data_IF_558703975948
#
_entry.id   IF_558703975948
#
_cell.length_a   1.000
_cell.length_b   1.000
_cell.length_c   1.000
_cell.angle_alpha   90.00
_cell.angle_beta   90.00
_cell.angle_gamma   90.00
#
_symmetry.space_group_name_H-M   'P 1'
#
loop_
_entity.id
_entity.type
_entity.pdbx_description
1 polymer ?
#
# COMPACT_ATOMS: atom_id res chain seq x y z
N UNK A 1 -11.44 -13.17 -0.79
CA UNK A 1 -10.53 -12.40 -1.92
C UNK A 1 -9.14 -13.00 -2.17
N UNK A 2 -9.17 -14.17 -0.84
CA UNK A 2 -7.84 -15.21 -1.04
C UNK A 2 -7.78 -16.21 -2.17
N UNK A 3 -8.29 -16.18 -2.99
CA UNK A 3 -9.19 -17.47 -3.52
C UNK A 3 -8.58 -17.61 -5.08
N UNK A 4 -8.18 -15.93 -5.77
CA UNK A 4 -7.97 -16.29 -6.98
C UNK A 4 -6.18 -16.12 -7.30
N UNK A 5 -6.28 -17.29 -7.19
CA UNK A 5 -4.25 -17.94 -7.23
C UNK A 5 -3.35 -17.46 -7.98
N UNK A 6 -3.10 -16.61 -8.70
CA UNK A 6 -2.30 -15.75 -9.87
C UNK A 6 -2.70 -14.23 -9.31
N UNK A 7 -2.17 -13.48 -8.63
CA UNK A 7 -1.74 -12.36 -8.65
C UNK A 7 0.18 -11.78 -8.12
N UNK A 8 0.61 -10.86 -8.68
CA UNK A 8 2.11 -10.79 -8.20
C UNK A 8 2.53 -10.09 -7.26
N UNK A 9 1.32 -9.10 -7.30
CA UNK A 9 1.41 -8.15 -5.74
C UNK A 9 0.02 -7.61 -5.91
N UNK A 10 -0.28 -7.43 -4.37
CA UNK A 10 -1.85 -6.87 -3.81
C UNK A 10 -1.32 -5.30 -3.33
N UNK A 11 -2.28 -4.47 -3.85
CA UNK A 11 -2.52 -2.87 -2.99
C UNK A 11 -3.21 -2.75 -2.33
N UNK A 12 -3.07 -2.94 -1.00
CA UNK A 12 -4.16 -2.16 -0.33
C UNK A 12 -4.63 -0.73 -0.30
N UNK A 13 -5.69 0.14 -0.35
CA UNK A 13 -6.16 1.34 -0.23
C UNK A 13 -6.97 1.47 0.89
N UNK A 14 -6.33 2.35 1.62
CA UNK A 14 -7.25 3.08 2.71
C UNK A 14 -8.12 4.31 2.25
N UNK A 15 -9.31 3.99 2.54
CA UNK A 15 -10.06 5.05 2.03
C UNK A 15 -11.26 5.65 3.50
N UNK A 16 -10.71 7.21 4.13
CA UNK A 16 -11.10 7.61 5.09
C UNK A 16 -12.79 7.98 4.90
N UNK A 17 -13.60 8.10 3.95
CA UNK A 17 -14.27 9.38 3.60
C UNK A 17 -15.53 8.38 4.26
N UNK A 18 -15.85 6.81 4.51
CA UNK A 18 -16.48 5.95 4.95
C UNK A 18 -17.95 7.29 6.36
N UNK A 19 -18.85 6.98 6.23
CA UNK A 19 -19.82 7.10 7.16
C UNK A 19 -19.96 6.51 8.54
N UNK A 20 -18.64 6.29 9.02
CA UNK A 20 -19.07 5.05 10.24
C UNK A 20 -18.92 5.67 11.37
N UNK A 21 -19.64 5.13 12.37
CA UNK A 21 -19.18 5.51 14.13
C UNK A 21 -17.59 4.74 14.18
N UNK A 22 -17.06 6.04 15.14
CA UNK A 22 -16.04 5.40 15.69
C UNK A 22 -15.56 4.05 15.71
N UNK A 23 -16.20 3.20 16.86
CA UNK A 23 -16.21 1.87 16.91
C UNK A 23 -16.40 1.30 16.21
N UNK A 24 -16.87 1.63 15.33
CA UNK A 24 -17.51 0.46 14.19
C UNK A 24 -16.31 0.51 13.03
N UNK A 25 -15.79 1.84 13.06
CA UNK A 25 -14.91 1.90 11.96
C UNK A 25 -13.65 1.75 12.29
N UNK A 26 -13.41 1.44 13.57
CA UNK A 26 -12.07 1.19 14.49
C UNK A 26 -11.97 -0.46 13.94
N UNK A 27 -12.85 -1.24 14.53
CA UNK A 27 -12.96 -2.35 14.49
C UNK A 27 -12.48 -3.34 13.03
N UNK A 28 -13.33 -2.69 12.54
CA UNK A 28 -13.24 -2.66 10.67
C UNK A 28 -11.93 -2.55 10.49
N UNK A 29 -11.10 -1.42 10.29
CA UNK A 29 -9.88 -1.16 9.67
C UNK A 29 -8.83 -1.81 10.76
N UNK A 30 -8.98 -2.24 12.23
CA UNK A 30 -8.38 -3.01 12.64
C UNK A 30 -8.09 -4.62 12.02
N UNK A 31 -9.32 -4.97 12.17
CA UNK A 31 -9.48 -6.26 11.23
C UNK A 31 -8.70 -6.22 10.22
N UNK A 32 -8.96 -5.66 8.91
CA UNK A 32 -8.30 -5.53 7.71
C UNK A 32 -6.73 -5.21 7.95
N UNK A 33 -6.41 -4.11 8.72
CA UNK A 33 -4.77 -4.63 9.01
C UNK A 33 -4.34 -5.79 9.72
N UNK A 34 -4.68 -6.26 10.47
CA UNK A 34 -4.80 -7.96 11.28
C UNK A 34 -4.79 -8.69 10.05
N UNK A 35 -5.85 -8.73 8.99
CA UNK A 35 -5.22 -9.76 7.56
C UNK A 35 -4.37 -9.10 6.66
N UNK A 36 -3.80 -7.67 6.80
CA UNK A 36 -3.04 -7.56 5.88
C UNK A 36 -1.37 -8.34 6.55
N UNK A 37 -1.50 -8.03 7.95
CA UNK A 37 0.04 -8.56 8.74
C UNK A 37 -0.13 -10.15 8.48
N UNK A 38 -1.05 -10.63 8.64
CA UNK A 38 -1.36 -11.87 8.20
C UNK A 38 -0.68 -12.63 7.02
N UNK A 39 -1.57 -11.90 6.05
CA UNK A 39 -1.30 -12.28 4.88
C UNK A 39 0.16 -11.47 4.23
N UNK A 40 1.02 -10.34 4.77
CA UNK A 40 2.38 -10.35 4.72
C UNK A 40 3.27 -11.70 5.28
N UNK A 41 2.63 -12.24 6.47
CA UNK A 41 3.49 -13.38 7.08
C UNK A 41 3.24 -14.43 6.52
N UNK A 42 2.76 -14.64 5.46
CA UNK A 42 2.95 -15.98 4.17
C UNK A 42 3.49 -15.91 3.01
N UNK A 43 4.41 -14.72 3.06
CA UNK A 43 5.29 -14.42 2.24
C UNK A 43 4.67 -13.59 0.82
N UNK A 44 3.48 -13.27 0.80
CA UNK A 44 2.99 -12.62 -0.24
C UNK A 44 3.52 -11.30 -0.66
N UNK A 45 3.63 -10.87 -1.96
CA UNK A 45 3.85 -9.11 -1.77
C UNK A 45 2.65 -8.54 -1.26
N UNK A 46 2.92 -7.10 -0.91
CA UNK A 46 1.66 -6.65 -0.15
C UNK A 46 2.53 -5.21 0.00
N UNK A 47 1.57 -3.82 -0.41
CA UNK A 47 1.90 -2.53 -0.10
C UNK A 47 0.67 -1.71 -0.15
N UNK A 48 1.25 -0.77 1.11
CA UNK A 48 -0.21 -0.08 1.39
C UNK A 48 -0.21 1.32 0.79
N UNK A 49 -1.55 1.97 0.45
CA UNK A 49 -1.78 3.45 0.18
C UNK A 49 -2.39 3.94 1.27
N UNK A 50 -2.20 4.68 1.85
CA UNK A 50 -2.49 5.44 3.17
C UNK A 50 -2.82 6.99 2.81
N UNK A 51 -3.54 8.12 2.67
CA UNK A 51 -3.60 9.14 2.28
C UNK A 51 -3.33 9.75 3.35
N UNK A 52 -2.38 10.49 3.58
CA UNK A 52 -2.19 11.61 4.15
C UNK A 52 -1.23 13.10 3.94
N UNK A 53 -1.53 13.19 2.50
CA UNK A 53 -1.19 14.03 2.11
C UNK A 53 -2.05 15.55 2.11
N UNK A 54 -1.60 16.70 2.84
CA UNK A 54 -2.48 17.97 2.50
C UNK A 54 -3.43 18.15 3.63
N UNK A 55 -3.06 17.43 4.87
CA UNK A 55 -3.72 17.55 5.96
C UNK A 55 -2.94 18.72 7.46
N UNK A 56 -3.70 19.86 7.38
CA UNK A 56 -3.41 20.55 8.44
C UNK A 56 -3.68 20.30 9.62
N UNK A 57 -2.89 21.12 10.75
CA UNK A 57 -2.74 20.45 11.82
C UNK A 57 -4.12 20.58 12.96
N UNK A 58 -5.36 20.94 12.19
CA UNK A 58 -6.48 20.70 12.99
C UNK A 58 -7.44 19.30 12.32
N UNK A 59 -7.01 19.08 11.13
CA UNK A 59 -7.56 17.36 10.59
C UNK A 59 -6.90 16.78 11.09
N UNK A 60 -5.46 16.52 11.39
CA UNK A 60 -4.66 15.87 12.59
C UNK A 60 -5.35 15.94 13.75
N UNK A 61 -5.96 16.10 14.57
CA UNK A 61 -6.52 16.30 15.71
C UNK A 61 -7.72 15.65 15.67
N UNK A 62 -8.65 14.82 14.58
CA UNK A 62 -9.66 14.46 14.30
C UNK A 62 -9.57 12.80 14.54
N UNK A 63 -10.05 12.37 15.70
CA UNK A 63 -9.84 10.97 16.31
C UNK A 63 -9.83 9.77 14.88
N UNK A 64 -9.78 10.24 14.07
CA UNK A 64 -9.91 9.40 12.94
C UNK A 64 -8.31 9.22 12.18
N UNK A 65 -7.68 10.62 11.82
CA UNK A 65 -6.31 10.72 11.71
C UNK A 65 -5.74 10.20 12.83
N UNK A 66 -5.94 10.45 14.02
CA UNK A 66 -5.08 9.58 15.33
C UNK A 66 -5.25 7.99 15.10
N UNK A 67 -6.21 7.33 14.44
CA UNK A 67 -6.17 6.00 13.99
C UNK A 67 -5.86 5.31 12.85
N UNK A 68 -6.01 6.29 12.23
CA UNK A 68 -4.95 5.98 10.89
C UNK A 68 -3.44 6.00 10.50
N UNK A 69 -3.10 7.08 11.80
CA UNK A 69 -1.69 7.10 12.14
C UNK A 69 -1.31 5.67 13.16
N UNK A 70 -1.81 5.33 13.92
CA UNK A 70 -1.76 4.08 14.48
C UNK A 70 -1.58 2.89 13.66
N UNK A 71 -2.60 2.65 12.53
CA UNK A 71 -2.84 1.34 11.68
C UNK A 71 -1.68 1.78 10.70
N UNK A 72 -0.74 2.76 9.91
CA UNK A 72 -0.02 3.25 9.83
C UNK A 72 1.35 2.49 10.30
N UNK A 73 1.50 2.92 11.56
CA UNK A 73 2.44 2.41 12.39
C UNK A 73 2.99 1.12 12.37
N UNK A 74 1.54 -0.07 12.66
CA UNK A 74 1.64 -1.23 13.07
C UNK A 74 1.97 -1.99 11.32
N UNK A 75 1.59 -1.03 10.44
CA UNK A 75 1.78 -1.66 9.08
C UNK A 75 3.21 -1.80 8.91
N UNK A 76 3.68 -0.29 9.66
CA UNK A 76 5.59 -0.04 8.85
C UNK A 76 5.94 -1.33 9.82
N UNK A 77 5.78 -1.33 10.50
CA UNK A 77 6.33 -2.52 11.98
C UNK A 77 5.90 -3.97 11.51
N UNK A 78 5.40 -4.30 11.01
CA UNK A 78 4.93 -5.15 10.17
C UNK A 78 5.38 -5.55 8.76
N UNK A 79 6.38 -4.61 8.56
CA UNK A 79 7.57 -4.41 7.38
C UNK A 79 6.12 -4.56 6.00
N UNK A 80 5.31 -3.72 5.94
CA UNK A 80 4.24 -3.60 4.58
C UNK A 80 4.89 -1.75 4.49
N UNK A 81 5.57 -1.87 2.87
CA UNK A 81 5.62 -0.73 2.72
C UNK A 81 4.74 0.19 2.76
N UNK A 82 4.64 1.29 2.93
CA UNK A 82 3.25 2.26 3.09
C UNK A 82 3.22 3.42 2.27
N UNK A 83 2.62 4.14 1.18
CA UNK A 83 2.55 5.19 0.69
C UNK A 83 1.39 6.10 0.60
N UNK A 84 2.29 7.71 0.71
CA UNK A 84 1.00 8.65 0.95
C UNK A 84 -0.46 8.28 -0.15
N UNK A 85 0.11 8.06 -1.50
CA UNK A 85 -1.23 7.83 -2.57
C UNK A 85 -0.26 6.73 -3.58
N UNK A 86 -1.60 6.26 -4.10
CA UNK A 86 -1.60 5.57 -5.33
C UNK A 86 -0.46 5.80 -6.40
N UNK A 87 -0.13 6.87 -6.92
CA UNK A 87 1.05 7.16 -8.26
C UNK A 87 1.99 6.69 -7.37
N UNK A 88 2.18 7.40 -6.40
CA UNK A 88 4.14 6.89 -5.47
C UNK A 88 3.89 5.23 -5.28
N UNK A 89 2.83 4.38 -4.88
CA UNK A 89 3.05 3.44 -4.71
C UNK A 89 3.47 2.58 -6.53
N UNK A 90 2.29 2.98 -7.18
CA UNK A 90 2.54 2.58 -8.62
C UNK A 90 4.04 2.58 -9.25
N UNK A 91 5.10 4.19 -8.57
CA UNK A 91 6.18 4.27 -9.01
C UNK A 91 7.27 3.78 -8.32
N UNK A 92 6.91 2.93 -6.88
CA UNK A 92 7.60 2.76 -6.30
C UNK A 92 8.02 1.01 -6.83
N UNK A 93 6.42 0.54 -7.08
CA UNK A 93 6.12 -0.78 -7.71
C UNK A 93 6.88 -1.17 -8.56
N UNK A 94 6.87 0.37 -10.00
CA UNK A 94 7.46 -0.18 -11.17
C UNK A 94 8.65 0.10 -10.91
N UNK A 95 9.31 0.86 -10.18
CA UNK A 95 11.42 0.38 -9.55
C UNK A 95 11.48 -1.03 -8.87
N UNK A 96 10.47 -1.50 -8.39
CA UNK A 96 10.96 -2.86 -8.18
C UNK A 96 10.89 -3.51 -9.36
N UNK A 97 9.77 -3.98 -10.24
CA UNK A 97 10.00 -4.67 -11.07
C UNK A 97 11.07 -4.15 -12.19
N UNK A 98 11.52 -3.19 -12.59
CA UNK A 98 12.63 -2.89 -13.34
C UNK A 98 14.09 -3.11 -12.65
N UNK A 99 14.22 -3.41 -11.38
CA UNK A 99 15.23 -3.66 -10.55
C UNK A 99 15.60 -5.43 -10.91
N UNK A 100 14.28 -5.87 -10.30
CA UNK A 100 14.28 -7.55 -10.45
C UNK A 100 14.31 -7.82 -12.52
N UNK A 101 13.87 -7.52 -13.14
CA UNK A 101 14.01 -7.47 -14.85
C UNK A 101 15.72 -7.23 -14.87
N UNK A 102 15.98 -5.97 -14.83
CA UNK A 102 17.68 -6.08 -14.89
C UNK A 102 18.31 -6.43 -13.98
N UNK A 103 18.46 -7.42 -12.83
CA UNK A 103 18.93 -8.21 -11.56
C UNK A 103 19.36 -9.99 -12.60
N UNK A 104 17.95 -9.96 -13.42
CA UNK A 104 17.57 -11.39 -14.11
C UNK A 104 18.12 -11.69 -14.96
N UNK A 105 18.86 -10.69 -15.52
CA UNK A 105 19.46 -10.78 -17.24
C UNK A 105 19.08 -11.07 -18.25
N UNK A 106 17.65 -10.52 -17.68
CA UNK A 106 16.62 -10.09 -19.07
C UNK A 106 16.88 -8.31 -19.41
N UNK A 107 17.64 -8.18 -20.27
CA UNK A 107 18.06 -7.02 -20.99
C UNK A 107 16.86 -6.72 -21.60
N UNK A 108 15.85 -5.88 -20.59
CA UNK A 108 14.60 -5.29 -21.86
C UNK A 108 15.07 -4.78 -22.97
N UNK A 109 14.10 -5.23 -24.04
CA UNK A 109 14.31 -4.51 -25.59
C UNK A 109 14.69 -3.43 -25.12
N UNK A 110 16.10 -2.91 -26.04
CA UNK A 110 16.26 -1.46 -25.69
C UNK A 110 14.98 -0.90 -26.94
N UNK A 111 14.55 0.23 -26.69
CA UNK A 111 13.84 0.99 -27.68
C UNK A 111 14.60 1.32 -28.82
N UNK A 112 14.55 0.84 -29.89
CA UNK A 112 15.53 1.02 -31.05
C UNK A 112 14.74 2.46 -32.03
N UNK A 113 15.24 3.38 -31.03
CA UNK A 113 15.11 4.86 -31.94
C UNK A 113 15.81 4.95 -33.19
N UNK A 114 15.31 3.97 -34.54
CA UNK A 114 15.13 3.95 -35.92
C UNK A 114 15.16 5.65 -36.16
N UNK A 115 16.50 6.40 -36.07
CA UNK A 115 16.17 7.52 -37.18
C UNK A 115 15.86 7.17 -38.29
N UNK A 116 15.09 8.24 -39.25
CA UNK A 116 15.18 8.29 -40.49
C UNK A 116 13.96 9.73 -40.59
#
# INVERSE_FOLDING_TARGET
>A
MEESGAFDFFVFNLTEDDPLPEDIWRFWMEEQVNDLLRFRRRGKPLLAVVPYAGLDAKEMRKWRWGAIGEMRKKMVEGRIPVFPSTERAARALRRFVDYWERRSGRASPSCSSSNR
#
